data_IF_960400145756
#
_entry.id   IF_960400145756
#
_cell.length_a   1.000
_cell.length_b   1.000
_cell.length_c   1.000
_cell.angle_alpha   90.00
_cell.angle_beta   90.00
_cell.angle_gamma   90.00
#
_symmetry.space_group_name_H-M   'P 1'
#
loop_
_entity.id
_entity.type
_entity.pdbx_description
1 polymer ?
#
# COMPACT_ATOMS: atom_id res chain seq x y z
N UNK A 1 6.02 -16.51 22.17
CA UNK A 1 6.26 -15.23 21.45
C UNK A 1 7.41 -14.45 22.00
N UNK A 2 8.14 -13.46 20.93
CA UNK A 2 8.92 -12.58 21.31
C UNK A 2 8.40 -11.51 21.99
N UNK A 3 9.00 -10.89 22.81
CA UNK A 3 8.58 -9.69 23.73
C UNK A 3 8.21 -8.65 22.53
N UNK A 4 7.21 -8.18 22.39
CA UNK A 4 6.55 -6.95 21.38
C UNK A 4 7.97 -5.94 22.42
N UNK A 5 8.25 -5.04 21.20
CA UNK A 5 9.28 -4.01 21.47
C UNK A 5 8.84 -2.52 21.49
N UNK A 6 9.02 -1.42 22.01
CA UNK A 6 8.80 -0.53 21.33
C UNK A 6 9.71 0.33 20.12
N UNK A 7 9.34 0.44 19.01
CA UNK A 7 10.47 0.90 18.37
C UNK A 7 10.57 2.39 17.71
N UNK A 8 9.54 2.80 17.86
CA UNK A 8 9.37 4.52 18.06
C UNK A 8 7.97 4.96 18.43
N UNK A 9 8.26 6.42 19.21
CA UNK A 9 7.42 7.05 19.15
C UNK A 9 7.17 8.51 18.82
N UNK A 10 6.33 9.08 18.80
CA UNK A 10 6.53 10.60 18.38
C UNK A 10 5.29 11.31 18.03
N UNK A 11 5.46 12.52 18.05
CA UNK A 11 3.69 13.24 18.21
C UNK A 11 3.72 13.51 16.62
N UNK A 12 2.46 13.56 16.61
CA UNK A 12 1.67 13.98 15.06
C UNK A 12 0.42 15.11 15.54
N UNK A 13 0.63 16.01 15.21
CA UNK A 13 -0.05 17.19 15.68
C UNK A 13 -0.97 17.10 17.18
N UNK A 14 -2.01 16.97 17.40
CA UNK A 14 -2.82 16.63 18.45
C UNK A 14 -2.57 15.01 19.34
N UNK A 15 -2.16 14.66 18.39
CA UNK A 15 -1.88 12.97 18.94
C UNK A 15 -0.48 12.65 19.10
N UNK A 16 -0.18 11.35 19.78
CA UNK A 16 1.15 10.30 19.80
C UNK A 16 0.90 9.25 19.15
N UNK A 17 2.12 8.60 18.69
CA UNK A 17 2.11 7.50 18.13
C UNK A 17 2.95 6.82 18.10
N UNK A 18 2.83 5.42 18.57
CA UNK A 18 3.80 4.50 19.52
C UNK A 18 3.85 3.34 18.13
N UNK A 19 4.96 2.72 17.23
CA UNK A 19 5.09 2.06 16.69
C UNK A 19 5.35 0.66 17.60
N UNK A 20 5.52 -0.51 17.54
CA UNK A 20 5.86 -1.90 18.16
C UNK A 20 6.62 -2.60 17.07
N UNK A 21 7.63 -3.58 17.58
CA UNK A 21 8.03 -4.72 17.07
C UNK A 21 7.97 -5.66 15.98
N UNK A 22 6.16 -5.60 16.19
CA UNK A 22 5.76 -6.77 15.78
C UNK A 22 4.59 -6.36 14.26
N UNK A 23 4.64 -4.74 14.40
CA UNK A 23 3.86 -3.40 13.45
C UNK A 23 2.78 -3.54 13.88
N UNK A 24 2.69 -3.84 15.14
CA UNK A 24 1.61 -2.60 15.51
C UNK A 24 1.85 -1.28 15.69
N UNK A 25 0.73 -0.22 15.56
CA UNK A 25 0.94 1.33 15.95
C UNK A 25 -0.62 1.89 16.49
N UNK A 26 -0.31 2.28 17.33
CA UNK A 26 -1.35 2.93 18.20
C UNK A 26 -1.43 4.38 17.97
N UNK A 27 -2.17 4.98 18.24
CA UNK A 27 -2.79 6.29 18.26
C UNK A 27 -2.96 6.91 19.80
N UNK A 28 -2.74 8.31 20.10
CA UNK A 28 -3.44 8.46 21.53
C UNK A 28 -3.61 9.83 21.29
N UNK A 29 -4.65 10.34 21.58
CA UNK A 29 -5.21 11.91 21.95
C UNK A 29 -5.91 11.89 22.90
N UNK A 30 -6.12 13.00 23.50
CA UNK A 30 -7.32 13.61 24.44
C UNK A 30 -8.72 14.18 23.66
N UNK A 31 -8.02 14.91 22.67
CA UNK A 31 -9.00 15.22 21.79
C UNK A 31 -10.44 14.14 21.06
N UNK A 32 -11.46 14.58 20.34
CA UNK A 32 -12.16 13.69 19.97
C UNK A 32 -12.00 13.24 18.21
N UNK A 33 -11.13 13.67 17.53
CA UNK A 33 -10.62 13.71 16.46
C UNK A 33 -8.77 13.76 16.68
N UNK A 34 -8.39 12.60 15.65
CA UNK A 34 -6.59 12.92 15.14
C UNK A 34 -6.74 14.09 14.39
N UNK A 35 -5.72 15.07 14.26
CA UNK A 35 -5.53 15.98 13.55
C UNK A 35 -3.84 15.53 13.00
N UNK A 36 -3.67 15.02 12.10
CA UNK A 36 -2.22 14.97 12.02
C UNK A 36 -1.69 16.52 10.65
N UNK A 37 -0.17 16.40 11.06
CA UNK A 37 0.15 17.45 10.69
C UNK A 37 1.56 16.99 9.66
N UNK A 38 1.65 15.62 9.55
CA UNK A 38 2.66 15.03 8.47
C UNK A 38 1.79 13.66 8.32
N UNK A 39 2.17 12.57 6.83
CA UNK A 39 2.13 11.84 6.67
C UNK A 39 2.31 10.71 7.65
N UNK A 40 1.86 9.83 8.40
CA UNK A 40 2.76 8.58 9.03
C UNK A 40 3.29 7.59 8.38
N UNK A 41 2.77 7.18 7.53
CA UNK A 41 2.99 6.53 5.73
C UNK A 41 2.85 6.74 4.89
N UNK A 42 3.63 7.02 3.73
CA UNK A 42 4.00 7.15 2.54
C UNK A 42 4.41 6.02 1.64
N UNK A 43 3.31 5.99 1.06
CA UNK A 43 3.64 4.63 -0.54
C UNK A 43 4.38 5.76 -1.63
N UNK A 44 5.54 4.97 -1.65
CA UNK A 44 6.70 5.80 -2.23
C UNK A 44 7.28 4.83 -3.55
N UNK A 45 6.74 5.52 -4.27
CA UNK A 45 7.62 5.36 -6.16
C UNK A 45 8.54 5.18 -6.17
N UNK A 46 9.49 4.90 -6.48
CA UNK A 46 10.91 5.31 -6.95
C UNK A 46 11.55 4.78 -7.93
N UNK A 47 10.59 3.37 -8.92
CA UNK A 47 10.83 3.34 -10.20
C UNK A 47 9.57 3.02 -11.20
N UNK A 48 9.93 2.94 -11.99
CA UNK A 48 8.83 2.10 -13.02
C UNK A 48 9.42 1.24 -13.78
N UNK A 49 10.77 0.66 -13.51
CA UNK A 49 11.63 -0.33 -14.30
C UNK A 49 11.30 -1.72 -13.78
N UNK A 50 10.82 -2.65 -14.33
CA UNK A 50 10.88 -3.79 -13.83
C UNK A 50 10.65 -4.98 -15.23
N UNK A 51 11.08 -5.79 -15.06
CA UNK A 51 10.88 -7.05 -15.69
C UNK A 51 10.25 -7.99 -15.99
N UNK A 52 9.00 -7.97 -14.94
CA UNK A 52 7.70 -9.14 -15.29
C UNK A 52 6.44 -8.65 -15.71
N UNK A 53 6.32 -7.47 -16.26
CA UNK A 53 5.06 -6.92 -16.78
C UNK A 53 4.08 -7.54 -16.19
N UNK A 54 3.86 -7.83 -15.42
CA UNK A 54 2.40 -8.00 -14.75
C UNK A 54 1.14 -7.48 -15.26
N UNK A 55 0.30 -8.32 -16.01
CA UNK A 55 -0.88 -7.63 -16.82
C UNK A 55 -1.82 -7.18 -16.23
N UNK A 56 -1.89 -7.15 -14.40
CA UNK A 56 -2.64 -6.51 -13.59
C UNK A 56 -2.25 -5.63 -12.91
N UNK A 57 -0.47 -5.14 -13.79
CA UNK A 57 0.18 -4.12 -12.61
C UNK A 57 -0.22 -2.51 -13.01
N UNK A 58 -0.90 -2.13 -12.27
CA UNK A 58 -1.90 -0.45 -12.36
C UNK A 58 -0.60 0.64 -12.43
N UNK A 59 0.89 0.34 -11.79
CA UNK A 59 1.82 0.96 -12.15
C UNK A 59 2.54 1.18 -13.54
N UNK A 60 2.04 0.50 -14.52
CA UNK A 60 2.46 0.28 -15.80
C UNK A 60 4.02 0.06 -16.28
N UNK A 61 4.59 -0.41 -15.18
CA UNK A 61 5.99 -0.43 -15.10
C UNK A 61 6.42 -1.89 -16.20
N UNK A 62 7.86 -1.19 -16.61
CA UNK A 62 7.87 -2.16 -18.16
C UNK A 62 10.03 -2.10 -17.71
N UNK A 63 10.31 -3.14 -18.50
CA UNK A 63 11.89 -3.00 -18.79
C UNK A 63 12.53 -2.19 -18.75
N UNK A 64 12.13 -0.93 -19.80
CA UNK A 64 12.45 0.35 -20.39
C UNK A 64 12.35 1.63 -19.26
N UNK A 65 11.52 0.61 -18.43
CA UNK A 65 10.78 1.95 -17.15
C UNK A 65 12.41 2.88 -16.63
N UNK A 66 12.06 4.03 -16.08
CA UNK A 66 12.73 4.87 -15.60
C UNK A 66 12.76 4.87 -13.79
N UNK A 67 14.26 5.17 -13.67
CA UNK A 67 14.40 5.22 -11.86
C UNK A 67 14.00 6.91 -11.80
N UNK A 68 14.09 6.96 -10.56
CA UNK A 68 13.42 8.53 -10.20
C UNK A 68 15.03 8.87 -9.34
N UNK A 69 15.08 9.62 -8.81
CA UNK A 69 16.07 10.98 -8.21
C UNK A 69 15.74 10.47 -6.61
N UNK A 70 16.73 10.28 -6.06
CA UNK A 70 16.26 9.99 -4.72
C UNK A 70 16.79 10.78 -3.95
N UNK A 71 17.26 11.92 -4.16
CA UNK A 71 17.62 13.12 -3.89
C UNK A 71 16.76 14.32 -3.51
N UNK A 72 15.69 14.25 -4.07
CA UNK A 72 14.50 15.12 -4.22
C UNK A 72 14.75 15.64 -2.37
N UNK A 73 14.70 17.20 -2.82
CA UNK A 73 14.85 17.88 -1.42
C UNK A 73 13.10 17.64 0.08
N UNK A 74 12.34 17.11 -0.26
CA UNK A 74 11.47 16.67 0.57
C UNK A 74 11.54 15.30 1.35
N UNK A 75 12.64 14.72 0.92
CA UNK A 75 13.21 13.57 1.73
C UNK A 75 14.11 13.52 2.96
N UNK A 76 14.63 15.14 2.60
CA UNK A 76 15.31 15.52 3.93
C UNK A 76 14.15 16.58 4.79
N UNK A 77 12.47 16.20 4.36
CA UNK A 77 11.42 16.96 5.16
C UNK A 77 11.01 15.98 5.72
N UNK A 78 11.25 14.94 5.51
CA UNK A 78 10.43 13.28 6.86
C UNK A 78 10.81 13.77 7.48
N UNK A 79 9.69 12.95 8.97
CA UNK A 79 9.46 13.16 10.18
C UNK A 79 9.97 12.26 10.77
N UNK A 80 11.19 11.94 11.74
CA UNK A 80 11.30 10.71 12.73
C UNK A 80 10.24 10.13 12.81
N UNK A 81 10.17 8.88 12.84
CA UNK A 81 8.85 7.60 12.47
C UNK A 81 7.89 7.30 11.24
N UNK A 82 8.54 8.37 10.60
CA UNK A 82 7.70 8.24 9.02
C UNK A 82 7.99 6.56 8.45
N UNK A 83 6.83 6.13 8.42
CA UNK A 83 6.93 5.03 7.36
C UNK A 83 6.86 5.35 6.16
N UNK A 84 7.78 4.39 5.06
CA UNK A 84 7.96 4.63 3.54
C UNK A 84 7.91 3.10 3.54
N UNK A 85 6.77 2.91 2.67
CA UNK A 85 6.51 1.82 1.61
C UNK A 85 6.74 2.04 0.54
N UNK A 86 7.98 1.25 -0.01
CA UNK A 86 8.80 1.63 -1.17
C UNK A 86 8.27 0.87 -1.64
N UNK A 87 7.59 1.62 -3.44
CA UNK A 87 7.28 0.17 -4.60
C UNK A 87 7.65 0.81 -5.76
N UNK A 88 6.93 0.49 -6.68
CA UNK A 88 6.55 0.71 -7.77
C UNK A 88 6.88 -0.20 -8.68
N UNK A 89 7.99 0.18 -9.89
CA UNK A 89 8.34 -1.42 -10.68
C UNK A 89 8.90 -2.90 -10.03
N UNK A 90 10.18 -3.12 -9.59
CA UNK A 90 11.34 -3.29 -8.90
C UNK A 90 12.22 -2.70 -8.32
N UNK A 91 12.08 -2.20 -6.80
CA UNK A 91 12.90 -1.31 -5.95
C UNK A 91 14.11 -1.65 -5.95
N UNK A 92 14.76 -3.23 -5.86
CA UNK A 92 15.33 -3.66 -5.90
C UNK A 92 16.49 -3.62 -6.92
N UNK A 93 16.23 -2.99 -8.18
CA UNK A 93 17.70 -3.00 -9.19
C UNK A 93 17.71 -1.44 -9.13
N UNK A 94 16.83 -0.69 -7.99
CA UNK A 94 17.37 0.90 -8.14
C UNK A 94 18.67 1.14 -7.91
N UNK A 95 19.80 1.92 -8.39
CA UNK A 95 20.99 1.43 -8.46
C UNK A 95 21.11 2.21 -7.04
N UNK A 96 20.56 3.49 -6.55
CA UNK A 96 20.71 4.28 -5.78
C UNK A 96 20.03 3.53 -3.94
N UNK A 97 19.32 2.75 -4.15
CA UNK A 97 18.65 2.25 -3.03
C UNK A 97 19.05 1.69 -1.88
N UNK A 98 20.56 0.86 -1.64
CA UNK A 98 21.23 1.16 -0.38
C UNK A 98 21.48 2.16 0.08
N UNK A 99 22.20 3.72 -0.83
CA UNK A 99 22.36 4.42 -0.06
C UNK A 99 21.20 5.67 0.59
N UNK A 100 19.98 5.55 0.00
CA UNK A 100 19.13 5.84 0.24
C UNK A 100 18.61 5.03 0.98
N UNK A 101 18.11 4.19 1.99
CA UNK A 101 17.60 3.31 2.64
C UNK A 101 18.78 3.66 3.93
N UNK A 102 20.54 3.97 3.54
CA UNK A 102 21.11 4.62 5.05
C UNK A 102 20.71 5.39 5.42
N UNK A 103 20.84 6.40 4.34
CA UNK A 103 20.29 7.64 4.41
C UNK A 103 18.67 8.09 5.28
N UNK A 104 17.69 7.31 5.20
CA UNK A 104 16.63 6.96 5.73
C UNK A 104 16.81 6.85 7.27
N UNK A 105 17.29 5.58 7.35
CA UNK A 105 17.84 5.09 8.73
C UNK A 105 17.98 5.78 9.64
N UNK A 106 19.02 6.54 9.05
CA UNK A 106 19.45 7.82 9.99
C UNK A 106 18.62 8.72 10.45
N UNK A 107 17.87 8.94 9.79
CA UNK A 107 16.93 10.14 9.99
C UNK A 107 15.84 9.45 10.72
N UNK A 108 16.02 8.43 11.40
CA UNK A 108 15.19 7.50 11.83
C UNK A 108 13.56 7.32 11.04
N UNK A 109 13.84 7.33 9.52
CA UNK A 109 12.27 6.60 8.87
C UNK A 109 12.67 4.99 9.19
N UNK A 110 11.35 4.66 9.02
CA UNK A 110 11.40 3.46 8.73
C UNK A 110 10.91 3.08 7.31
N UNK A 111 11.36 2.01 6.72
CA UNK A 111 11.39 1.68 5.70
C UNK A 111 11.06 0.08 5.41
N UNK A 112 9.77 0.33 4.39
CA UNK A 112 9.35 -0.82 3.88
C UNK A 112 9.54 -1.74 2.63
N UNK A 113 9.91 -2.54 2.04
CA UNK A 113 10.37 -2.90 0.35
C UNK A 113 8.93 -3.54 -0.25
N UNK A 114 7.94 -3.50 -0.85
CA UNK A 114 7.45 -4.46 -1.89
C UNK A 114 8.00 -5.28 -2.87
N UNK A 115 8.13 -6.84 -3.08
CA UNK A 115 8.43 -7.34 -3.79
C UNK A 115 7.92 -8.17 -4.77
N UNK A 116 8.28 -8.53 -5.86
CA UNK A 116 7.23 -9.65 -6.37
C UNK A 116 7.98 -11.11 -6.22
N UNK A 117 7.16 -11.87 -5.86
CA UNK A 117 7.54 -13.52 -5.48
C UNK A 117 8.89 -13.89 -6.49
N UNK A 118 9.10 -13.71 -7.33
CA UNK A 118 10.21 -14.04 -8.55
C UNK A 118 11.16 -13.33 -7.70
N UNK A 119 11.07 -11.45 -7.49
CA UNK A 119 12.65 -11.22 -7.31
C UNK A 119 12.64 -11.38 -5.90
N UNK A 120 11.91 -11.86 -5.17
CA UNK A 120 12.16 -12.52 -3.96
C UNK A 120 13.75 -13.36 -4.27
N UNK A 121 13.00 -14.68 -4.58
CA UNK A 121 13.80 -15.60 -5.01
C UNK A 121 15.54 -15.27 -6.01
N UNK A 122 15.02 -14.76 -6.65
CA UNK A 122 16.50 -14.04 -7.91
C UNK A 122 16.93 -13.07 -6.54
N UNK A 123 16.70 -12.23 -6.33
CA UNK A 123 17.79 -11.29 -5.27
C UNK A 123 17.54 -11.61 -3.80
N UNK A 124 17.27 -12.78 -3.01
CA UNK A 124 17.45 -13.34 -1.51
C UNK A 124 18.48 -12.86 -0.66
N UNK A 125 19.41 -12.95 -1.32
CA UNK A 125 20.48 -12.64 -0.48
C UNK A 125 20.45 -11.13 -0.23
N UNK A 126 20.56 -10.22 -1.40
CA UNK A 126 20.11 -9.15 -1.16
C UNK A 126 19.18 -8.78 -0.12
N UNK A 127 18.29 -9.48 -0.17
CA UNK A 127 16.90 -8.59 0.66
C UNK A 127 17.53 -9.44 2.30
N UNK A 128 18.03 -10.30 2.18
CA UNK A 128 18.62 -10.51 3.72
C UNK A 128 19.24 -10.02 4.41
N UNK A 129 20.38 -9.21 3.37
CA UNK A 129 21.76 -8.41 3.85
C UNK A 129 20.42 -7.02 3.99
N UNK A 130 19.53 -6.65 3.15
CA UNK A 130 18.93 -5.20 3.71
C UNK A 130 17.87 -5.61 5.32
N UNK A 131 17.35 -6.59 5.63
CA UNK A 131 16.44 -6.98 6.66
C UNK A 131 17.83 -7.60 7.61
N UNK A 132 19.12 -7.64 7.74
CA UNK A 132 20.17 -8.27 8.81
C UNK A 132 21.00 -7.22 9.02
N UNK A 133 20.76 -6.05 8.17
CA UNK A 133 21.10 -4.73 8.43
C UNK A 133 20.49 -3.54 8.92
N UNK A 134 19.19 -3.80 9.18
CA UNK A 134 18.06 -2.89 9.39
C UNK A 134 18.25 -1.97 8.91
N UNK A 135 17.98 -1.62 7.31
CA UNK A 135 17.56 -1.00 5.89
C UNK A 135 16.44 -1.38 5.83
N UNK A 136 15.52 -2.51 5.78
CA UNK A 136 14.48 -2.55 5.83
C UNK A 136 13.78 -2.98 7.18
N UNK A 137 12.34 -2.59 7.47
CA UNK A 137 12.11 -3.15 8.56
C UNK A 137 10.85 -4.27 8.23
N UNK A 138 10.17 -4.26 6.92
CA UNK A 138 9.09 -5.05 6.85
C UNK A 138 9.73 -5.34 5.17
N UNK A 139 8.90 -6.68 4.68
CA UNK A 139 8.92 -7.26 3.64
C UNK A 139 7.54 -7.19 3.22
N UNK A 140 6.84 -6.50 1.92
CA UNK A 140 5.82 -7.20 1.61
C UNK A 140 5.83 -8.19 0.10
N UNK A 141 5.80 -9.09 0.33
CA UNK A 141 5.76 -10.04 -0.80
C UNK A 141 4.19 -10.13 -1.86
N UNK A 142 4.14 -10.02 -2.93
CA UNK A 142 3.08 -10.47 -3.80
C UNK A 142 3.21 -11.37 -4.55
N UNK A 143 2.21 -12.32 -3.98
CA UNK A 143 1.91 -13.54 -5.07
C UNK A 143 0.73 -13.73 -5.79
N UNK A 144 1.10 -13.88 -6.85
CA UNK A 144 -0.13 -14.06 -7.86
C UNK A 144 0.00 -15.19 -8.73
N UNK A 145 0.65 -16.13 -8.79
CA UNK A 145 1.32 -17.43 -9.47
C UNK A 145 1.20 -18.30 -8.52
N UNK A 146 1.34 -19.85 -8.39
CA UNK A 146 1.46 -20.83 -7.70
C UNK A 146 3.23 -21.17 -7.98
N UNK A 147 3.75 -20.37 -7.77
CA UNK A 147 5.36 -20.83 -7.47
C UNK A 147 5.94 -20.13 -6.67
N UNK A 148 7.16 -21.14 -5.61
CA UNK A 148 7.67 -20.67 -4.63
C UNK A 148 7.39 -20.79 -3.58
N UNK A 149 6.06 -21.25 -3.27
CA UNK A 149 5.44 -21.38 -2.48
C UNK A 149 5.97 -21.81 -1.10
N UNK A 150 6.99 -22.76 -1.64
CA UNK A 150 7.51 -23.65 -0.10
C UNK A 150 8.49 -22.55 -0.18
N UNK A 151 9.39 -22.21 -0.76
CA UNK A 151 10.37 -21.16 -0.48
C UNK A 151 10.02 -19.64 0.18
N UNK A 152 8.66 -19.33 -0.31
CA UNK A 152 8.04 -18.22 0.66
C UNK A 152 7.76 -18.12 2.01
N UNK A 153 7.31 -19.54 2.25
CA UNK A 153 6.96 -19.73 3.23
C UNK A 153 8.08 -20.03 4.44
N UNK A 154 9.25 -20.87 3.54
CA UNK A 154 10.22 -21.11 4.42
C UNK A 154 11.20 -19.51 5.23
N UNK A 155 11.27 -18.53 3.65
CA UNK A 155 11.54 -17.57 3.67
C UNK A 155 10.64 -16.46 4.72
N UNK A 156 9.14 -16.35 4.67
CA UNK A 156 8.89 -16.00 5.67
C UNK A 156 8.68 -16.53 7.32
N UNK A 157 9.03 -17.71 7.43
CA UNK A 157 9.51 -18.30 8.75
C UNK A 157 10.02 -18.18 9.56
N UNK A 158 11.73 -17.36 8.94
CA UNK A 158 12.52 -16.71 9.25
C UNK A 158 12.81 -15.31 9.39
N UNK A 159 11.80 -15.04 8.79
CA UNK A 159 11.66 -13.37 8.79
C UNK A 159 9.98 -12.77 9.50
N UNK A 160 10.26 -12.79 10.72
CA UNK A 160 8.35 -11.99 10.97
C UNK A 160 7.78 -10.84 10.64
N UNK A 161 8.86 -10.56 10.18
CA UNK A 161 7.86 -8.99 9.44
C UNK A 161 7.84 -9.55 7.69
N UNK A 162 7.51 -10.39 7.18
CA UNK A 162 7.16 -10.42 6.09
C UNK A 162 5.50 -10.12 5.94
N UNK A 163 5.44 -10.27 5.22
CA UNK A 163 3.59 -10.34 4.63
C UNK A 163 3.35 -10.24 3.30
N UNK A 164 2.54 -11.68 3.10
CA UNK A 164 1.92 -11.90 1.71
C UNK A 164 1.25 -10.87 0.87
N UNK A 165 1.17 -10.54 0.48
CA UNK A 165 0.48 -9.73 -0.64
C UNK A 165 -0.31 -10.22 -1.23
N UNK A 166 -1.68 -10.34 -1.64
CA UNK A 166 -2.61 -10.88 -2.88
C UNK A 166 -3.68 -9.66 -3.02
N UNK A 167 -4.25 -10.01 -4.16
CA UNK A 167 -4.69 -9.01 -4.78
C UNK A 167 -6.15 -9.76 -4.95
N UNK A 168 -7.34 -9.25 -4.72
CA UNK A 168 -8.49 -9.15 -4.51
C UNK A 168 -9.50 -9.97 -6.24
N UNK A 169 -10.09 -10.77 -6.45
CA UNK A 169 -9.98 -10.84 -7.92
C UNK A 169 -8.70 -11.81 -8.93
N UNK A 170 -7.19 -11.41 -8.44
CA UNK A 170 -6.57 -12.65 -9.32
C UNK A 170 -6.29 -13.71 -8.91
N UNK A 171 -5.83 -13.63 -7.14
CA UNK A 171 -6.01 -14.43 -6.34
C UNK A 171 -6.85 -15.67 -6.29
N UNK A 172 -6.32 -16.74 -6.93
CA UNK A 172 -7.28 -17.91 -6.72
C UNK A 172 -7.51 -18.94 -5.32
N UNK A 173 -9.09 -19.33 -5.02
CA UNK A 173 -9.15 -20.22 -4.47
C UNK A 173 -7.81 -21.34 -3.80
N UNK A 174 -7.32 -21.55 -4.99
CA UNK A 174 -6.20 -22.85 -4.76
C UNK A 174 -4.99 -22.46 -4.39
N UNK A 175 -4.36 -21.54 -4.98
CA UNK A 175 -3.18 -20.71 -3.93
C UNK A 175 -3.36 -20.26 -2.91
N UNK A 176 -4.92 -19.91 -2.52
CA UNK A 176 -4.70 -19.15 -0.77
C UNK A 176 -4.88 -20.14 -0.58
N UNK A 177 -5.37 -21.42 -0.56
CA UNK A 177 -5.51 -22.39 0.11
C UNK A 177 -4.12 -23.78 0.48
N UNK A 178 -2.95 -22.74 -0.93
CA UNK A 178 -1.44 -23.11 -0.13
C UNK A 178 -0.79 -22.33 0.47
N UNK A 179 -1.28 -21.07 0.38
CA UNK A 179 -0.81 -20.42 1.91
C UNK A 179 -1.41 -20.76 2.96
N UNK A 180 -2.21 -21.00 3.12
CA UNK A 180 -3.07 -21.17 4.43
C UNK A 180 -2.64 -22.05 5.18
N UNK A 181 -2.80 -22.04 6.63
CA UNK A 181 -2.16 -22.91 7.52
C UNK A 181 -0.91 -22.73 7.88
N UNK A 182 0.16 -22.32 7.51
CA UNK A 182 1.04 -21.53 7.19
C UNK A 182 2.24 -20.97 8.31
N UNK A 183 0.93 -20.09 9.39
CA UNK A 183 2.23 -19.29 10.27
C UNK A 183 2.10 -17.88 9.21
N UNK A 184 1.38 -17.34 8.09
CA UNK A 184 1.50 -16.16 7.20
C UNK A 184 0.58 -15.06 8.07
N UNK A 185 0.86 -13.75 7.44
CA UNK A 185 0.65 -12.86 7.27
C UNK A 185 0.33 -12.39 6.56
N UNK A 186 -1.00 -11.93 5.96
CA UNK A 186 -1.21 -11.67 4.97
C UNK A 186 -2.17 -10.43 4.51
N UNK A 187 -1.80 -9.83 3.63
CA UNK A 187 -2.69 -8.46 3.08
C UNK A 187 -3.23 -8.69 1.93
N UNK A 188 -4.68 -8.61 1.89
CA UNK A 188 -5.21 -8.46 0.70
C UNK A 188 -5.45 -6.85 0.24
N UNK A 189 -5.16 -6.53 -0.97
CA UNK A 189 -5.07 -5.77 -1.70
C UNK A 189 -6.27 -5.47 -2.79
N UNK A 190 -6.98 -4.54 -2.91
CA UNK A 190 -8.18 -4.61 -3.76
C UNK A 190 -7.65 -4.45 -5.11
N UNK A 191 -8.55 -4.82 -6.41
CA UNK A 191 -8.02 -4.91 -7.40
C UNK A 191 -8.12 -3.21 -8.05
N UNK A 192 -6.96 -2.58 -8.68
CA UNK A 192 -6.62 -1.53 -8.95
C UNK A 192 -6.56 -1.32 -10.47
N UNK A 193 -7.74 -0.94 -10.91
CA UNK A 193 -8.39 -0.90 -12.07
C UNK A 193 -7.74 0.24 -12.55
N UNK A 194 -6.28 0.62 -12.62
CA UNK A 194 -5.67 1.32 -13.65
C UNK A 194 -4.56 0.59 -14.22
N UNK A 195 -3.59 1.57 -14.82
CA UNK A 195 -2.29 1.19 -15.48
C UNK A 195 -3.27 -0.40 -16.32
N UNK A 196 -2.50 -1.33 -16.59
CA UNK A 196 -2.68 -2.34 -17.31
C UNK A 196 -3.60 -3.30 -16.84
N UNK A 197 -3.79 -3.02 -15.32
CA UNK A 197 -5.27 -3.48 -14.83
C UNK A 197 -6.54 -2.90 -15.15
N UNK A 198 -6.57 -2.01 -16.09
CA UNK A 198 -7.78 -0.86 -16.22
C UNK A 198 -8.42 -2.35 -17.52
N UNK A 199 -7.76 -2.84 -18.33
CA UNK A 199 -8.14 -4.26 -19.01
C UNK A 199 -7.89 -5.76 -18.80
N UNK A 200 -7.46 -5.92 -17.50
CA UNK A 200 -6.77 -7.22 -17.36
C UNK A 200 -8.10 -7.74 -16.47
N UNK A 201 -9.14 -8.46 -17.27
CA UNK A 201 -9.88 -9.43 -16.30
C UNK A 201 -9.59 -10.69 -16.38
N UNK A 202 -8.86 -11.98 -15.54
CA UNK A 202 -8.95 -13.20 -15.95
C UNK A 202 -10.43 -13.48 -15.99
N UNK A 203 -10.68 -14.42 -16.72
CA UNK A 203 -12.26 -15.20 -16.96
C UNK A 203 -13.19 -15.49 -15.50
N UNK A 204 -11.54 -15.94 -13.83
CA UNK A 204 -11.90 -16.38 -13.10
C UNK A 204 -12.20 -14.78 -12.14
N UNK A 205 -12.17 -13.73 -12.73
CA UNK A 205 -12.12 -12.40 -11.92
C UNK A 205 -13.14 -12.76 -10.77
N UNK A 206 -14.46 -12.48 -11.22
CA UNK A 206 -15.42 -12.48 -10.37
C UNK A 206 -15.85 -13.79 -9.43
N UNK A 207 -15.19 -14.69 -9.78
CA UNK A 207 -15.24 -16.06 -9.05
C UNK A 207 -14.53 -15.87 -7.86
N UNK A 208 -13.05 -15.48 -8.34
CA UNK A 208 -12.11 -15.26 -7.02
C UNK A 208 -12.56 -13.86 -6.32
N UNK A 209 -13.23 -12.99 -6.66
CA UNK A 209 -13.60 -11.74 -6.45
C UNK A 209 -14.58 -12.60 -4.81
N UNK A 210 -15.79 -12.99 -5.22
CA UNK A 210 -17.02 -13.62 -4.96
C UNK A 210 -16.26 -14.62 -4.03
N UNK A 211 -15.28 -15.17 -4.02
CA UNK A 211 -14.87 -16.31 -2.96
C UNK A 211 -14.37 -16.02 -1.93
N UNK A 212 -13.34 -14.33 -1.83
CA UNK A 212 -12.78 -13.90 -1.01
C UNK A 212 -14.55 -12.97 -0.57
N UNK A 213 -15.28 -12.65 -0.77
CA UNK A 213 -16.06 -11.49 -0.32
C UNK A 213 -17.14 -12.43 0.51
N UNK A 214 -17.64 -13.49 0.30
CA UNK A 214 -18.34 -14.34 0.73
C UNK A 214 -17.62 -15.19 1.85
N UNK A 215 -16.12 -15.79 1.83
CA UNK A 215 -15.29 -16.72 2.34
C UNK A 215 -14.20 -15.90 3.16
N UNK A 216 -14.52 -14.52 3.64
CA UNK A 216 -13.33 -13.84 3.89
C UNK A 216 -13.29 -14.16 5.51
N UNK A 217 -14.28 -14.06 6.23
CA UNK A 217 -14.26 -14.84 7.83
C UNK A 217 -13.63 -16.28 7.92
N UNK A 218 -13.77 -17.11 7.36
CA UNK A 218 -13.69 -18.25 6.92
C UNK A 218 -12.02 -18.36 6.47
N UNK A 219 -11.64 -17.79 5.20
CA UNK A 219 -10.02 -18.11 5.20
C UNK A 219 -9.57 -16.99 6.16
N UNK A 220 -9.27 -15.90 6.87
CA UNK A 220 -8.92 -15.50 7.51
C UNK A 220 -8.26 -16.56 8.59
N UNK A 221 -8.84 -17.56 9.18
CA UNK A 221 -8.69 -18.63 10.32
C UNK A 221 -6.95 -19.62 10.19
N UNK A 222 -7.26 -19.28 9.02
CA UNK A 222 -5.84 -19.95 8.40
C UNK A 222 -4.64 -18.77 8.26
N UNK A 223 -4.90 -18.11 8.93
CA UNK A 223 -3.69 -17.34 8.60
C UNK A 223 -3.43 -16.38 10.09
N UNK A 224 -2.03 -16.18 10.36
CA UNK A 224 -1.83 -15.60 11.82
C UNK A 224 -2.44 -14.15 11.71
N UNK A 225 -2.23 -13.66 10.89
CA UNK A 225 -2.55 -12.02 10.47
C UNK A 225 -3.42 -11.97 9.03
N UNK A 226 -4.46 -11.32 9.27
CA UNK A 226 -5.18 -10.78 7.77
C UNK A 226 -5.26 -8.94 7.99
N UNK A 227 -4.85 -8.39 7.08
CA UNK A 227 -4.58 -7.02 6.86
C UNK A 227 -5.61 -6.49 5.47
N UNK A 228 -6.04 -6.05 5.31
CA UNK A 228 -6.91 -5.32 4.17
C UNK A 228 -6.22 -3.99 3.47
N UNK A 229 -6.10 -3.23 2.43
CA UNK A 229 -5.99 -1.91 2.36
C UNK A 229 -7.61 -1.15 1.57
N UNK A 230 -7.44 0.01 2.05
CA UNK A 230 -8.87 0.57 2.10
C UNK A 230 -9.58 0.42 0.28
N UNK A 231 -8.82 0.33 -0.47
CA UNK A 231 -9.73 -0.30 -1.08
C UNK A 231 -10.51 -2.08 -1.40
N UNK A 232 -9.22 -2.85 -0.67
CA UNK A 232 -10.06 -3.94 -0.44
C UNK A 232 -11.29 -4.39 0.93
N UNK A 233 -11.15 -2.89 1.36
CA UNK A 233 -12.18 -2.93 2.61
C UNK A 233 -13.59 -2.44 2.18
N UNK A 234 -13.51 -1.90 1.18
CA UNK A 234 -14.62 -1.36 0.19
C UNK A 234 -15.41 -2.38 -0.93
N UNK A 235 -14.25 -3.16 -1.65
CA UNK A 235 -14.58 -4.12 -2.58
C UNK A 235 -15.00 -5.58 -2.05
N UNK A 236 -15.10 -5.75 -0.63
CA UNK A 236 -15.27 -6.92 0.04
C UNK A 236 -16.08 -6.97 0.67
N UNK A 237 -16.70 -5.36 1.20
CA UNK A 237 -17.47 -4.49 1.81
C UNK A 237 -17.01 -5.48 3.67
N UNK A 238 -15.79 -4.88 3.96
CA UNK A 238 -15.31 -5.53 5.44
C UNK A 238 -16.34 -4.72 6.25
N UNK A 239 -16.66 -3.42 6.49
CA UNK A 239 -17.32 -2.55 7.28
C UNK A 239 -18.31 -3.29 7.89
N UNK A 240 -18.89 -4.63 7.20
CA UNK A 240 -20.10 -4.73 7.43
C UNK A 240 -19.84 -6.44 7.61
N UNK A 241 -18.65 -7.20 7.99
CA UNK A 241 -18.29 -8.16 8.61
C UNK A 241 -17.44 -8.16 9.61
N UNK A 242 -16.97 -7.20 10.48
CA UNK A 242 -15.88 -7.44 11.49
C UNK A 242 -16.65 -6.59 11.97
N UNK A 243 -16.64 -7.74 13.53
CA UNK A 243 -17.03 -6.96 14.91
C UNK A 243 -15.53 -6.15 14.98
N UNK A 244 -16.32 -4.50 16.10
CA UNK A 244 -15.28 -3.75 16.20
C UNK A 244 -14.88 -2.86 15.54
N UNK A 245 -15.36 -3.22 13.89
CA UNK A 245 -14.67 -2.41 12.60
C UNK A 245 -13.83 -1.28 12.99
N UNK A 246 -14.30 -0.21 13.71
CA UNK A 246 -14.04 0.99 13.99
C UNK A 246 -12.99 1.09 15.21
N UNK A 247 -12.86 0.02 16.00
CA UNK A 247 -11.08 -0.08 16.37
C UNK A 247 -9.92 -0.09 15.93
N UNK A 248 -10.58 -1.47 14.73
CA UNK A 248 -9.51 -2.27 14.17
C UNK A 248 -9.02 -0.81 12.52
N UNK A 249 -10.01 -0.22 12.50
CA UNK A 249 -9.78 0.76 11.12
C UNK A 249 -8.61 1.72 11.30
N UNK A 250 -7.77 1.94 10.35
CA UNK A 250 -6.57 2.61 10.31
C UNK A 250 -6.82 3.55 10.02
N UNK A 251 -7.86 4.47 9.94
CA UNK A 251 -8.36 5.65 8.65
C UNK A 251 -8.45 5.71 7.22
N UNK A 252 -9.13 6.73 6.90
CA UNK A 252 -8.91 6.87 5.54
C UNK A 252 -7.66 7.32 4.45
N UNK A 253 -7.83 6.77 3.49
CA UNK A 253 -6.59 7.39 2.30
C UNK A 253 -6.57 8.88 2.54
N UNK A 254 -5.08 9.62 2.65
CA UNK A 254 -5.08 11.20 3.24
C UNK A 254 -5.58 11.40 4.41
N UNK A 255 -5.93 10.29 5.29
CA UNK A 255 -6.24 11.01 6.95
C UNK A 255 -4.79 11.04 7.38
N UNK A 256 -3.89 9.95 7.42
CA UNK A 256 -2.73 9.82 7.79
C UNK A 256 -1.34 9.56 7.05
N UNK A 257 -2.00 9.01 5.59
CA UNK A 257 -1.19 8.45 4.63
C UNK A 257 -1.33 9.16 3.23
N UNK A 258 -0.19 9.09 2.16
CA UNK A 258 -0.12 9.60 1.35
C UNK A 258 0.42 8.82 -0.22
N UNK A 259 0.01 9.20 -1.24
CA UNK A 259 1.20 8.39 -2.16
C UNK A 259 2.09 9.10 -3.48
N UNK A 260 3.55 9.17 -3.18
CA UNK A 260 4.32 9.59 -4.47
C UNK A 260 4.84 9.05 -5.00
N UNK A 261 4.85 9.05 -6.38
CA UNK A 261 5.51 9.31 -7.41
C UNK A 261 6.45 9.76 -7.77
N UNK A 262 7.91 9.44 -7.38
CA UNK A 262 9.01 9.98 -7.83
C UNK A 262 9.67 10.30 -9.02
N UNK A 263 9.46 9.06 -9.48
CA UNK A 263 9.45 9.00 -11.22
C UNK A 263 8.63 9.38 -11.97
N UNK A 264 7.35 10.46 -11.80
CA UNK A 264 6.67 11.39 -12.55
C UNK A 264 7.50 13.09 -11.42
N UNK A 265 7.34 13.10 -10.47
CA UNK A 265 7.74 13.78 -9.48
C UNK A 265 6.16 14.17 -9.18
N UNK A 266 5.35 13.54 -9.15
CA UNK A 266 3.65 13.92 -8.31
C UNK A 266 3.54 13.74 -7.13
N UNK A 267 2.50 13.85 -5.98
CA UNK A 267 2.12 13.31 -5.31
C UNK A 267 0.66 13.43 -4.96
N UNK A 268 -0.14 12.51 -4.29
CA UNK A 268 -2.06 12.19 -4.40
C UNK A 268 -1.95 11.88 -2.77
N UNK A 269 -3.54 11.92 -2.60
CA UNK A 269 -3.90 10.57 -1.55
C UNK A 269 -3.81 9.24 -1.87
N UNK A 270 -3.62 8.71 -2.94
CA UNK A 270 -3.55 7.55 -3.02
C UNK A 270 -3.06 7.08 -4.51
N UNK A 271 -2.51 5.84 -4.87
CA UNK A 271 -1.81 5.67 -6.03
C UNK A 271 -2.95 5.53 -6.54
N UNK A 272 -4.27 5.35 -6.74
CA UNK A 272 -5.37 5.19 -7.62
C UNK A 272 -6.09 6.68 -7.84
N UNK A 273 -5.96 7.12 -6.71
CA UNK A 273 -6.43 8.89 -6.77
C UNK A 273 -6.38 9.49 -8.78
N UNK A 274 -6.98 9.80 -9.40
CA UNK A 274 -6.54 10.94 -10.23
C UNK A 274 -6.59 12.45 -10.39
N UNK A 275 -6.73 12.56 -8.97
CA UNK A 275 -5.72 14.06 -8.47
C UNK A 275 -4.42 13.93 -7.71
N UNK A 276 -3.41 14.39 -9.22
CA UNK A 276 -1.88 14.65 -9.31
C UNK A 276 -1.55 16.06 -8.85
N UNK A 277 -0.64 16.13 -8.49
CA UNK A 277 -0.09 17.45 -7.64
C UNK A 277 1.54 17.02 -7.59
N UNK A 278 2.25 18.17 -8.38
CA UNK A 278 3.38 18.74 -8.52
C UNK A 278 4.77 18.54 -7.11
N UNK A 279 5.01 18.01 -7.28
CA UNK A 279 5.82 17.34 -5.66
C UNK A 279 6.45 19.29 -5.43
N UNK A 280 6.41 19.13 -4.09
CA UNK A 280 7.15 20.39 -3.03
C UNK A 280 7.98 19.91 -2.34
N UNK A 281 8.93 20.90 -1.72
CA UNK A 281 10.33 20.83 -1.19
C UNK A 281 10.20 20.25 0.36
N UNK A 282 8.90 20.61 0.76
CA UNK A 282 8.42 20.29 2.06
C UNK A 282 7.43 18.70 2.18
N UNK A 283 7.53 17.88 3.27
CA UNK A 283 6.43 17.22 3.19
C UNK A 283 5.19 17.76 4.01
N UNK A 284 5.28 19.07 4.63
CA UNK A 284 4.27 19.03 5.38
C UNK A 284 3.09 19.89 3.91
N UNK A 285 3.92 20.99 3.15
CA UNK A 285 2.77 21.36 2.63
C UNK A 285 2.43 20.58 1.31
N UNK A 286 2.85 19.12 1.46
CA UNK A 286 2.28 18.36 0.44
C UNK A 286 1.00 17.79 0.95
N UNK A 287 1.49 17.10 2.38
CA UNK A 287 0.64 16.75 2.64
C UNK A 287 -1.14 17.43 3.80
N UNK A 288 -0.83 19.26 3.72
CA UNK A 288 -1.64 19.87 4.18
C UNK A 288 -2.65 20.04 2.71
N UNK A 289 -2.34 19.76 1.37
CA UNK A 289 -3.20 19.74 0.19
C UNK A 289 -3.54 18.40 0.08
N UNK A 290 -2.83 17.32 0.36
CA UNK A 290 -3.79 15.60 0.72
C UNK A 290 -4.87 16.38 1.24
N UNK A 291 -4.90 16.71 2.37
CA UNK A 291 -6.38 16.83 3.48
C UNK A 291 -7.06 17.35 2.90
N UNK A 292 -6.83 19.16 2.20
CA UNK A 292 -7.68 19.58 1.54
C UNK A 292 -8.58 18.67 0.42
N UNK A 293 -8.20 17.52 -0.17
CA UNK A 293 -8.76 17.14 -1.24
C UNK A 293 -9.31 15.43 -0.75
N UNK A 294 -8.66 14.86 0.41
CA UNK A 294 -9.23 14.08 1.30
C UNK A 294 -10.70 13.77 0.86
N UNK A 295 -11.59 14.73 1.47
CA UNK A 295 -12.55 14.70 1.78
C UNK A 295 -13.71 14.75 0.21
N UNK A 296 -12.77 15.14 -0.58
CA UNK A 296 -13.71 15.31 -1.91
C UNK A 296 -13.28 13.76 -2.78
N UNK A 297 -12.49 13.19 -2.41
CA UNK A 297 -11.99 12.09 -2.87
C UNK A 297 -12.25 10.72 -2.24
N UNK A 298 -13.26 10.78 -1.15
CA UNK A 298 -13.52 10.13 -0.65
C UNK A 298 -15.31 9.94 -0.86
N UNK A 299 -16.01 11.16 -1.24
CA UNK A 299 -17.03 11.10 -1.76
C UNK A 299 -16.86 10.49 -3.45
N UNK A 300 -16.01 10.80 -4.32
CA UNK A 300 -15.82 10.54 -5.58
C UNK A 300 -15.84 9.05 -5.39
N UNK A 301 -14.58 8.21 -4.86
CA UNK A 301 -14.44 7.25 -5.01
C UNK A 301 -15.09 6.04 -3.90
N UNK A 302 -15.37 6.38 -3.51
CA UNK A 302 -16.12 5.28 -2.23
C UNK A 302 -17.59 5.45 -2.05
N UNK A 303 -18.16 6.37 -2.48
CA UNK A 303 -19.84 6.18 -2.81
C UNK A 303 -19.68 5.79 -4.24
N UNK A 304 -18.69 6.20 -5.15
CA UNK A 304 -19.32 5.08 -6.80
C UNK A 304 -18.98 3.68 -6.36
N UNK A 305 -18.46 3.13 -5.65
CA UNK A 305 -18.20 1.67 -5.36
C UNK A 305 -19.30 1.12 -4.31
N UNK A 306 -20.74 1.52 -4.03
CA UNK A 306 -21.87 1.13 -3.30
C UNK A 306 -22.78 1.03 -4.22
N UNK A 307 -23.33 2.35 -5.29
CA UNK A 307 -24.43 1.91 -6.27
C UNK A 307 -23.57 1.73 -7.64
N UNK A 308 -23.93 1.20 -8.08
CA UNK A 308 -23.80 0.42 -9.44
C UNK A 308 -23.63 2.10 -10.73
N UNK A 309 -23.18 2.82 -10.03
CA UNK A 309 -23.11 4.11 -11.03
C UNK A 309 -21.48 4.58 -10.57
N UNK A 310 -20.60 4.50 -11.53
CA UNK A 310 -19.27 5.63 -11.59
C UNK A 310 -19.80 6.89 -12.06
N UNK A 311 -19.11 7.99 -10.71
CA UNK A 311 -19.31 9.22 -11.09
C UNK A 311 -17.67 9.65 -11.29
N UNK A 312 -17.90 10.24 -12.02
CA UNK A 312 -15.92 10.98 -12.61
C UNK A 312 -16.32 12.19 -12.19
N UNK A 313 -15.03 12.86 -11.64
CA UNK A 313 -14.82 14.02 -11.64
C UNK A 313 -13.83 14.97 -12.69
N UNK A 314 -13.80 15.96 -12.76
CA UNK A 314 -12.53 16.14 -13.34
C UNK A 314 -12.21 18.01 -13.02
N UNK A 315 -10.89 17.78 -12.41
CA UNK A 315 -10.76 19.17 -12.11
C UNK A 315 -10.29 20.09 -13.29
N UNK A 316 -10.68 21.49 -13.23
CA UNK A 316 -10.49 22.23 -13.70
C UNK A 316 -9.55 23.19 -13.82
N UNK A 317 -9.30 23.82 -14.36
CA UNK A 317 -8.09 24.85 -14.56
C UNK A 317 -7.75 26.08 -13.84
N UNK A 318 -9.20 26.00 -12.91
CA UNK A 318 -9.90 27.36 -12.10
C UNK A 318 -10.19 27.00 -10.73
N UNK A 319 -9.35 25.74 -10.43
CA UNK A 319 -9.92 24.95 -8.74
C UNK A 319 -10.96 24.42 -8.39
N UNK A 320 -12.39 24.61 -10.00
CA UNK A 320 -13.53 24.31 -9.86
C UNK A 320 -13.84 22.78 -10.30
N UNK A 321 -14.57 22.01 -10.07
CA UNK A 321 -15.47 20.49 -10.15
C UNK A 321 -16.39 20.63 -10.88
N UNK A 322 -16.53 19.82 -12.06
CA UNK A 322 -17.60 19.22 -12.70
C UNK A 322 -18.02 17.82 -12.60
N UNK A 323 -18.87 17.57 -12.35
CA UNK A 323 -19.43 16.06 -11.86
C UNK A 323 -20.24 15.67 -13.67
N UNK A 324 -19.76 14.51 -14.02
CA UNK A 324 -20.43 13.58 -14.58
C UNK A 324 -20.76 12.24 -14.79
N UNK A 325 -22.29 12.05 -14.86
CA UNK A 325 -22.86 10.81 -14.54
C UNK A 325 -22.93 10.41 -16.10
N UNK A 326 -22.13 9.01 -16.07
CA UNK A 326 -22.30 8.53 -17.40
C UNK A 326 -23.40 7.47 -16.99
N UNK A 327 -24.35 7.86 -18.30
CA UNK A 327 -25.62 7.35 -18.41
C UNK A 327 -25.59 6.15 -19.56
N UNK A 328 -24.38 6.11 -20.52
CA UNK A 328 -24.14 5.28 -21.63
C UNK A 328 -23.78 3.65 -21.64
N UNK A 329 -24.44 3.18 -20.20
CA UNK A 329 -23.47 1.42 -19.77
C UNK A 329 -24.60 1.00 -18.98
N UNK A 330 -26.05 1.22 -19.30
CA UNK A 330 -27.22 0.90 -19.53
C UNK A 330 -27.78 -0.15 -20.79
N UNK A 331 -27.02 -1.03 -21.37
CA UNK A 331 -27.46 -2.01 -22.09
C UNK A 331 -26.61 -3.27 -22.22
#
# INVERSE_FOLDING_TARGET
>A
MRPCKLLKEYQNGNYQVKIYSDGSKIRFTKDDEFEALFPESIDLKITNRCDLRCPMCHELSTPMGKDADLNHPFLDTLVHGTELAIGGGNPLDHQDLIPFLMRMKRKGIICNITVNQIHLIKKKELIQKLIGSNLIYGLGISVTKDLFIDEIVEFSAKNPNCVIHVIAGIISKELLNKLSNKHLKILILGYKAKGRGRYYYPKTFDENMNYLKYGIMEISKGFDIVSFDNLAIVQLKMKNKVEDYESLYMGDDGQFTMYIDLVKKEFSVSSVSDFRFKLKEDIRDMFKKIKEITPIYHIEYYQSTDEDEMLFATLKEDDSYTFFFDEEKRE
#
